data_IF_286170143111
#
_entry.id   IF_286170143111
#
_cell.length_a   1.000
_cell.length_b   1.000
_cell.length_c   1.000
_cell.angle_alpha   90.00
_cell.angle_beta   90.00
_cell.angle_gamma   90.00
#
_symmetry.space_group_name_H-M   'P 1'
#
loop_
_entity.id
_entity.type
_entity.pdbx_description
1 polymer ?
#
# COMPACT_ATOMS: atom_id res chain seq x y z
N UNK A 1 -16.93 17.35 7.34
CA UNK A 1 -16.76 16.30 6.91
C UNK A 1 -15.24 16.41 6.78
N UNK A 2 -14.13 15.54 7.36
CA UNK A 2 -12.54 16.08 7.24
C UNK A 2 -12.44 15.53 5.86
N UNK A 3 -11.20 16.45 5.54
CA UNK A 3 -10.33 15.84 4.31
C UNK A 3 -9.33 15.80 4.51
N UNK A 4 -8.62 14.79 3.56
CA UNK A 4 -7.37 14.87 3.80
C UNK A 4 -6.50 16.16 2.05
N UNK A 5 -7.06 16.65 1.46
CA UNK A 5 -6.63 17.59 0.82
C UNK A 5 -5.37 18.24 0.52
N UNK A 6 -4.87 18.37 -0.74
CA UNK A 6 -3.35 19.19 -0.57
C UNK A 6 -3.54 20.71 0.01
N UNK A 7 -3.53 20.53 1.22
CA UNK A 7 -3.38 22.15 1.64
C UNK A 7 -2.35 22.20 2.12
N UNK A 8 -1.67 23.85 1.65
CA UNK A 8 -0.52 24.26 1.49
C UNK A 8 -0.63 24.86 3.16
N UNK A 9 -0.11 23.92 4.08
CA UNK A 9 0.38 25.00 5.59
C UNK A 9 1.44 25.38 5.71
N UNK A 10 1.41 27.06 6.18
CA UNK A 10 2.72 28.15 6.82
C UNK A 10 2.61 27.43 8.22
N UNK A 11 3.65 26.48 8.53
CA UNK A 11 4.00 26.77 9.79
C UNK A 11 4.71 27.27 10.81
N UNK A 12 4.69 28.55 10.18
CA UNK A 12 5.21 29.99 10.71
C UNK A 12 3.66 30.52 11.15
N UNK A 13 2.72 30.12 11.00
CA UNK A 13 1.48 30.56 11.01
C UNK A 13 1.05 29.81 12.27
N UNK A 14 0.97 30.23 13.33
CA UNK A 14 0.19 29.78 14.62
C UNK A 14 -1.04 29.85 14.76
N UNK A 15 -2.01 30.91 14.12
CA UNK A 15 -3.21 30.71 14.24
C UNK A 15 -3.64 30.01 13.39
N UNK A 16 -3.30 29.59 12.38
CA UNK A 16 -3.63 28.72 10.97
C UNK A 16 -3.58 26.59 11.68
N UNK A 17 -2.10 26.96 12.22
CA UNK A 17 -2.06 25.68 12.60
C UNK A 17 -2.82 25.14 13.57
N UNK A 18 -3.04 26.28 14.89
CA UNK A 18 -4.05 25.88 15.76
C UNK A 18 -5.16 25.57 14.74
N UNK A 19 -5.78 26.37 14.18
CA UNK A 19 -7.17 26.31 13.46
C UNK A 19 -7.47 24.70 12.84
N UNK A 20 -6.28 24.54 12.18
CA UNK A 20 -5.92 22.86 11.86
C UNK A 20 -5.95 22.06 12.80
N UNK A 21 -5.25 22.14 13.96
CA UNK A 21 -5.19 21.05 15.18
C UNK A 21 -6.64 21.60 15.53
N UNK A 22 -7.26 22.70 15.56
CA UNK A 22 -8.95 22.08 16.52
C UNK A 22 -9.74 21.87 15.84
N UNK A 23 -9.59 21.75 14.36
CA UNK A 23 -10.29 20.79 13.27
C UNK A 23 -10.32 19.03 13.11
N UNK A 24 -9.21 18.96 13.44
CA UNK A 24 -8.74 17.52 13.42
C UNK A 24 -8.70 16.94 14.49
N UNK A 25 -8.80 17.63 15.64
CA UNK A 25 -9.35 16.84 17.05
C UNK A 25 -10.76 17.25 17.58
N UNK A 26 -11.26 17.96 16.75
CA UNK A 26 -12.75 18.07 17.17
C UNK A 26 -14.05 16.93 16.93
N UNK A 27 -13.58 15.92 16.01
CA UNK A 27 -14.49 14.30 15.91
C UNK A 27 -13.80 13.67 17.12
N UNK A 28 -15.09 12.98 17.94
CA UNK A 28 -14.85 11.97 18.70
C UNK A 28 -14.71 10.36 18.21
N UNK A 29 -13.11 10.48 18.08
CA UNK A 29 -12.85 9.30 17.81
C UNK A 29 -11.48 8.85 19.10
N UNK A 30 -12.04 7.24 19.67
CA UNK A 30 -11.22 7.34 21.11
C UNK A 30 -10.99 5.51 20.21
N UNK A 31 -10.14 4.78 21.21
CA UNK A 31 -10.36 3.31 21.38
C UNK A 31 -11.16 2.91 22.13
N UNK A 32 -11.35 1.72 22.43
CA UNK A 32 -11.96 1.08 23.44
C UNK A 32 -10.96 1.71 24.94
N UNK A 33 -9.92 1.62 25.48
CA UNK A 33 -9.23 2.22 25.86
C UNK A 33 -9.06 3.43 26.60
N UNK A 34 -10.14 4.02 25.32
CA UNK A 34 -10.24 5.60 26.12
C UNK A 34 -11.34 5.96 25.85
N UNK A 35 -12.41 5.45 25.92
CA UNK A 35 -13.45 5.42 25.09
C UNK A 35 -14.66 6.06 26.29
N UNK A 36 -15.23 7.39 25.92
CA UNK A 36 -15.82 7.74 27.03
C UNK A 36 -17.57 7.71 26.78
N UNK A 37 -18.58 7.09 27.44
CA UNK A 37 -19.49 6.78 26.70
C UNK A 37 -20.86 8.17 27.22
N UNK A 38 -20.28 9.08 28.01
CA UNK A 38 -20.96 10.12 27.98
C UNK A 38 -20.66 11.09 26.97
N UNK A 39 -19.23 11.35 26.33
CA UNK A 39 -18.63 12.12 25.42
C UNK A 39 -19.71 11.66 23.91
N UNK A 40 -19.45 10.44 23.90
CA UNK A 40 -19.81 9.90 22.80
C UNK A 40 -21.58 9.53 23.02
N UNK A 41 -22.24 9.73 24.24
CA UNK A 41 -23.76 9.83 24.13
C UNK A 41 -24.33 11.17 23.26
N UNK A 42 -23.21 12.37 23.35
CA UNK A 42 -23.73 13.53 23.02
C UNK A 42 -23.32 13.62 21.00
N UNK A 43 -23.08 12.77 20.64
CA UNK A 43 -22.82 12.18 19.18
C UNK A 43 -24.33 12.17 18.64
N UNK A 44 -24.54 12.63 17.54
CA UNK A 44 -25.76 12.35 16.81
C UNK A 44 -25.86 10.47 16.80
N UNK A 45 -27.37 10.20 16.67
CA UNK A 45 -27.02 8.78 16.84
C UNK A 45 -26.64 7.98 15.08
N UNK A 46 -27.24 8.84 14.08
CA UNK A 46 -26.59 8.61 12.68
C UNK A 46 -25.17 8.99 12.91
N UNK A 47 -24.57 9.42 13.53
CA UNK A 47 -22.92 9.90 12.99
C UNK A 47 -22.13 8.80 14.14
N UNK A 48 -23.00 8.26 15.07
CA UNK A 48 -21.91 7.29 16.01
C UNK A 48 -21.46 6.02 15.39
N UNK A 49 -21.00 5.70 15.21
CA UNK A 49 -20.08 4.80 14.75
C UNK A 49 -19.04 3.53 15.29
N UNK A 50 -19.06 2.31 15.05
CA UNK A 50 -17.92 1.84 16.21
C UNK A 50 -17.45 0.90 15.41
N UNK A 51 -16.15 0.56 14.63
CA UNK A 51 -15.34 -0.66 13.89
C UNK A 51 -14.45 -1.42 15.05
N UNK A 52 -14.03 -2.56 13.93
CA UNK A 52 -12.82 -2.33 14.50
C UNK A 52 -11.44 -2.19 13.22
N UNK A 53 -10.46 -1.66 14.39
CA UNK A 53 -9.19 -1.20 13.81
C UNK A 53 -8.14 -1.79 13.72
N UNK A 54 -7.13 -2.02 13.05
CA UNK A 54 -5.36 -2.22 13.06
C UNK A 54 -4.93 -0.65 13.32
N UNK A 55 -4.38 -0.74 14.34
CA UNK A 55 -3.38 0.16 14.94
C UNK A 55 -1.95 0.37 14.01
N UNK A 56 -1.62 0.98 12.95
CA UNK A 56 -0.62 0.73 12.05
C UNK A 56 0.81 1.89 12.84
N UNK A 57 -0.05 2.55 13.48
CA UNK A 57 0.75 3.84 13.74
C UNK A 57 -0.06 4.39 15.14
N UNK A 58 1.31 5.58 15.40
CA UNK A 58 0.92 6.40 16.64
C UNK A 58 1.40 7.62 16.63
N UNK A 59 0.78 8.65 17.03
CA UNK A 59 1.49 10.03 17.23
C UNK A 59 1.11 10.46 18.16
N UNK A 60 2.73 10.76 19.33
CA UNK A 60 2.67 11.55 20.70
C UNK A 60 3.11 12.77 20.47
N UNK A 61 2.24 13.58 21.65
CA UNK A 61 3.02 15.13 22.33
C UNK A 61 3.20 14.96 23.32
N UNK A 62 4.38 14.52 23.88
CA UNK A 62 5.21 14.61 25.03
C UNK A 62 5.26 16.05 25.58
N UNK A 63 5.24 17.19 25.25
CA UNK A 63 5.51 18.59 25.40
C UNK A 63 6.92 18.44 25.76
N UNK A 64 7.29 18.84 27.11
CA UNK A 64 8.51 18.61 28.01
C UNK A 64 9.02 17.82 28.87
N UNK A 65 8.04 16.41 28.64
CA UNK A 65 8.40 15.48 30.02
C UNK A 65 9.87 14.66 29.73
N UNK A 66 10.17 14.50 28.60
CA UNK A 66 11.76 14.10 28.33
C UNK A 66 12.88 14.95 28.99
N UNK A 67 12.52 16.30 28.06
CA UNK A 67 13.59 17.10 27.68
C UNK A 67 14.10 17.85 29.06
N UNK A 68 12.49 17.68 30.13
CA UNK A 68 12.68 18.16 31.46
C UNK A 68 13.77 17.58 32.50
N UNK A 69 13.45 16.19 32.57
CA UNK A 69 13.79 15.43 32.91
C UNK A 69 15.38 14.67 32.88
N UNK A 70 15.73 15.08 31.43
CA UNK A 70 17.02 14.54 31.17
C UNK A 70 18.18 15.63 30.77
N UNK A 71 17.56 17.17 31.39
CA UNK A 71 17.87 18.64 30.97
C UNK A 71 18.27 18.66 29.59
N UNK A 72 17.87 18.42 28.14
CA UNK A 72 17.72 18.34 26.66
C UNK A 72 17.50 20.34 26.77
N UNK A 73 18.32 20.98 26.80
CA UNK A 73 17.81 22.49 26.63
C UNK A 73 18.36 23.00 25.14
N UNK A 74 17.76 23.99 25.09
CA UNK A 74 17.95 24.91 23.98
C UNK A 74 18.04 26.29 24.22
N UNK A 75 19.31 27.11 23.94
CA UNK A 75 19.11 28.69 24.05
C UNK A 75 18.12 29.55 22.83
N UNK A 76 17.19 30.10 23.70
CA UNK A 76 16.32 31.23 22.40
C UNK A 76 16.99 32.88 22.80
N UNK A 77 16.19 33.27 21.46
CA UNK A 77 16.77 34.80 21.26
C UNK A 77 16.64 35.57 22.35
N UNK A 78 14.96 34.83 23.24
CA UNK A 78 14.32 36.17 23.99
C UNK A 78 14.35 35.47 25.89
N UNK A 79 14.63 34.46 25.81
CA UNK A 79 14.00 33.37 26.76
C UNK A 79 14.69 32.35 28.00
N UNK A 80 16.36 32.95 27.31
CA UNK A 80 17.48 31.62 27.69
C UNK A 80 17.22 30.67 27.28
N UNK A 81 17.90 29.50 28.00
CA UNK A 81 17.34 28.40 28.07
C UNK A 81 16.39 27.53 28.43
N UNK A 82 15.40 26.96 27.31
CA UNK A 82 14.20 26.48 27.40
C UNK A 82 14.65 25.01 27.63
N UNK A 83 13.14 23.80 27.89
CA UNK A 83 13.20 22.72 27.52
C UNK A 83 12.77 22.56 25.87
N UNK A 84 13.27 21.38 25.53
CA UNK A 84 13.01 20.98 23.80
C UNK A 84 11.53 20.57 24.44
N UNK A 85 10.71 21.08 23.71
CA UNK A 85 8.58 20.17 23.04
C UNK A 85 9.48 19.14 22.40
N UNK A 86 8.91 18.29 22.76
CA UNK A 86 9.08 16.43 22.31
C UNK A 86 7.32 16.13 21.49
N UNK A 87 7.87 15.45 20.38
CA UNK A 87 6.44 13.92 20.01
C UNK A 87 7.53 13.18 19.48
N UNK A 88 6.38 12.43 19.59
CA UNK A 88 6.89 11.17 18.56
C UNK A 88 6.18 10.42 17.65
N UNK A 89 6.66 9.68 16.79
CA UNK A 89 6.13 9.35 15.46
C UNK A 89 6.06 7.92 15.06
N UNK A 90 5.61 6.93 15.44
CA UNK A 90 5.21 5.65 15.22
C UNK A 90 4.55 4.92 14.23
N UNK A 91 5.44 4.62 12.92
CA UNK A 91 4.38 3.45 11.90
C UNK A 91 5.39 2.21 12.74
N UNK A 92 4.23 1.00 12.80
CA UNK A 92 4.83 -0.58 13.11
C UNK A 92 4.34 -1.08 11.44
N UNK A 93 6.15 -0.97 10.82
CA UNK A 93 6.10 -1.73 9.52
C UNK A 93 5.89 -3.33 9.73
N UNK A 94 6.54 -3.71 10.42
CA UNK A 94 5.82 -5.42 10.25
C UNK A 94 4.74 -5.63 10.56
N UNK A 95 3.88 -4.77 11.40
CA UNK A 95 2.19 -4.62 11.35
C UNK A 95 1.44 -4.47 9.55
N UNK A 96 2.25 -3.54 9.56
CA UNK A 96 1.53 -3.06 8.02
C UNK A 96 1.59 -4.33 7.11
N UNK A 97 2.40 -4.83 7.07
CA UNK A 97 1.82 -6.12 6.21
C UNK A 97 1.09 -7.05 6.47
N UNK A 98 0.63 -7.50 7.78
CA UNK A 98 -0.78 -7.93 8.37
C UNK A 98 -1.71 -7.16 7.81
N UNK A 99 -1.84 -6.25 8.28
CA UNK A 99 -2.73 -5.01 8.40
C UNK A 99 -3.19 -5.14 6.53
N UNK A 100 -2.20 -4.58 5.87
CA UNK A 100 -2.43 -4.98 3.96
C UNK A 100 -3.22 -5.80 4.16
N UNK A 101 -2.50 -7.27 4.03
CA UNK A 101 -3.05 -8.59 3.86
C UNK A 101 -4.49 -8.60 3.89
N UNK A 102 -4.85 -7.97 5.83
CA UNK A 102 -6.22 -7.94 6.32
C UNK A 102 -7.35 -7.41 5.59
N UNK A 103 -6.75 -6.13 5.46
CA UNK A 103 -7.87 -5.12 4.42
C UNK A 103 -8.15 -5.88 2.78
N UNK A 104 -6.72 -6.28 2.90
CA UNK A 104 -6.84 -6.56 0.70
C UNK A 104 -6.81 -7.79 0.49
N UNK A 105 -7.91 -9.05 0.91
CA UNK A 105 -7.57 -10.44 0.38
C UNK A 105 -8.63 -10.71 -0.35
N UNK A 106 -8.82 -11.80 -0.67
CA UNK A 106 -9.91 -12.78 -1.30
C UNK A 106 -9.97 -14.31 -0.77
N UNK A 107 -10.88 -15.12 -0.87
CA UNK A 107 -10.69 -16.95 -0.43
C UNK A 107 -9.60 -17.50 -0.96
N UNK A 108 -8.97 -16.95 -2.37
CA UNK A 108 -7.78 -17.71 -2.82
C UNK A 108 -6.63 -16.73 -2.39
N UNK A 109 -6.13 -15.70 -1.88
CA UNK A 109 -5.12 -15.36 -1.39
C UNK A 109 -4.47 -13.93 -0.82
N UNK A 110 -3.49 -13.44 -1.18
CA UNK A 110 -3.42 -11.66 -1.33
C UNK A 110 -4.09 -11.04 -2.11
N UNK A 111 -4.03 -10.17 -2.32
CA UNK A 111 -4.36 -8.71 -3.24
C UNK A 111 -3.52 -7.36 -3.01
N UNK A 112 -2.39 -7.67 -3.43
CA UNK A 112 -1.42 -6.47 -3.46
C UNK A 112 -1.56 -4.94 -3.68
N UNK A 113 -1.62 -3.78 -3.18
CA UNK A 113 -1.33 -3.07 -3.50
C UNK A 113 -0.02 -2.94 -4.89
N UNK A 114 -0.23 -1.68 -5.58
CA UNK A 114 1.29 -2.06 -6.77
C UNK A 114 1.75 -1.39 -5.87
N UNK A 115 1.61 -0.48 -5.16
CA UNK A 115 2.84 0.15 -4.75
C UNK A 115 3.85 -0.94 -4.04
N UNK A 116 3.41 -1.73 -2.62
CA UNK A 116 3.91 -2.48 -1.83
C UNK A 116 3.89 -4.16 -1.45
N UNK A 117 3.46 -4.12 -3.46
CA UNK A 117 3.99 -5.86 -3.81
C UNK A 117 5.24 -6.20 -3.63
N UNK A 118 5.03 -7.70 -3.42
CA UNK A 118 6.81 -8.60 -3.56
C UNK A 118 7.43 -8.25 -4.87
N UNK A 119 6.12 -8.53 -5.98
CA UNK A 119 6.34 -8.49 -7.44
C UNK A 119 5.57 -7.71 -8.04
N UNK A 120 6.15 -6.90 -9.17
CA UNK A 120 5.18 -6.18 -9.97
C UNK A 120 4.12 -6.73 -10.49
N UNK A 121 4.88 -8.36 -10.87
CA UNK A 121 3.74 -9.09 -12.14
C UNK A 121 4.61 -10.29 -11.86
N UNK A 122 3.46 -11.15 -12.34
CA UNK A 122 3.64 -12.91 -11.83
C UNK A 122 3.58 -13.14 -14.18
N UNK A 123 4.52 -13.83 -14.22
CA UNK A 123 4.99 -14.42 -15.45
C UNK A 123 4.58 -15.73 -15.25
N UNK A 124 3.09 -16.31 -15.87
CA UNK A 124 3.35 -17.86 -16.15
C UNK A 124 3.27 -18.45 -17.35
N UNK A 125 4.27 -19.18 -18.00
CA UNK A 125 4.67 -20.44 -18.96
C UNK A 125 3.82 -21.90 -18.24
N UNK A 126 3.01 -21.48 -19.52
CA UNK A 126 1.98 -22.78 -18.99
C UNK A 126 2.47 -24.03 -20.25
N UNK A 127 3.66 -23.92 -20.52
CA UNK A 127 4.41 -25.32 -21.54
C UNK A 127 5.77 -24.75 -21.37
N UNK A 128 6.51 -24.58 -19.77
CA UNK A 128 7.80 -24.56 -20.06
C UNK A 128 8.47 -26.05 -20.91
N UNK A 129 10.11 -26.17 -21.26
CA UNK A 129 10.57 -26.62 -21.88
C UNK A 129 9.67 -26.38 -23.49
N UNK A 130 8.99 -25.90 -23.95
CA UNK A 130 8.53 -25.31 -25.34
C UNK A 130 9.17 -23.83 -25.85
N UNK A 131 10.66 -23.97 -26.68
CA UNK A 131 11.18 -22.87 -27.33
C UNK A 131 10.32 -21.65 -27.11
N UNK A 132 9.68 -21.27 -27.88
CA UNK A 132 8.69 -20.71 -27.96
C UNK A 132 7.86 -19.65 -27.15
N UNK A 133 7.44 -20.57 -25.88
CA UNK A 133 6.60 -20.25 -25.05
C UNK A 133 7.98 -19.53 -23.76
N UNK A 134 8.88 -20.49 -23.81
CA UNK A 134 10.42 -19.97 -23.25
C UNK A 134 10.91 -19.04 -23.78
N UNK A 135 11.30 -18.56 -24.80
CA UNK A 135 11.46 -17.70 -25.08
C UNK A 135 10.70 -16.38 -25.07
N UNK A 136 9.34 -16.11 -25.01
CA UNK A 136 8.50 -15.16 -25.15
C UNK A 136 8.14 -14.57 -23.81
N UNK A 137 8.11 -15.63 -22.53
CA UNK A 137 8.50 -15.40 -21.29
C UNK A 137 10.05 -14.51 -20.76
N UNK A 138 11.00 -15.38 -21.20
CA UNK A 138 12.49 -14.49 -21.07
C UNK A 138 12.14 -12.94 -21.59
N UNK A 139 12.07 -12.62 -22.74
CA UNK A 139 11.26 -11.69 -23.42
C UNK A 139 10.55 -10.50 -22.74
N UNK A 140 9.45 -11.36 -22.00
CA UNK A 140 8.53 -10.18 -21.18
C UNK A 140 9.17 -9.73 -19.98
N UNK A 141 10.26 -10.93 -19.27
CA UNK A 141 10.92 -10.61 -17.67
C UNK A 141 11.57 -10.28 -18.10
N UNK A 142 12.86 -9.26 -19.24
CA UNK A 142 13.56 -8.44 -19.45
C UNK A 142 12.78 -6.78 -19.85
N UNK A 143 11.87 -7.02 -20.50
CA UNK A 143 10.74 -5.81 -20.65
C UNK A 143 10.07 -5.67 -19.42
N UNK A 144 10.14 -6.34 -18.47
CA UNK A 144 9.55 -5.86 -17.53
C UNK A 144 10.85 -4.95 -16.19
N UNK A 145 11.83 -5.48 -15.92
CA UNK A 145 12.89 -5.38 -15.62
C UNK A 145 13.55 -4.05 -16.02
N UNK A 146 13.55 -4.00 -17.37
CA UNK A 146 14.18 -2.88 -18.03
C UNK A 146 12.80 -1.44 -17.80
N UNK A 147 11.81 -1.49 -17.29
CA UNK A 147 10.67 -0.61 -17.16
C UNK A 147 10.70 -0.61 -15.53
N UNK A 148 11.70 -0.91 -14.97
CA UNK A 148 11.58 -0.90 -13.33
C UNK A 148 10.64 -1.78 -12.50
N UNK A 149 9.91 -2.64 -13.44
CA UNK A 149 8.42 -3.63 -12.75
C UNK A 149 9.60 -5.08 -12.48
N UNK A 150 9.60 -5.12 -11.19
CA UNK A 150 9.98 -6.21 -10.41
C UNK A 150 9.02 -7.70 -11.40
N UNK A 151 9.65 -8.77 -12.04
CA UNK A 151 9.16 -9.74 -12.32
C UNK A 151 9.25 -11.04 -11.27
N UNK A 152 8.08 -12.01 -11.19
CA UNK A 152 7.83 -13.20 -11.20
C UNK A 152 7.62 -13.71 -11.54
N UNK A 153 8.65 -14.61 -12.30
CA UNK A 153 8.72 -15.73 -13.39
C UNK A 153 8.52 -17.07 -12.73
N UNK A 154 7.00 -18.10 -13.54
CA UNK A 154 6.80 -19.22 -12.82
C UNK A 154 7.71 -20.21 -13.88
N UNK A 155 8.65 -20.48 -13.94
CA UNK A 155 8.90 -21.44 -14.87
C UNK A 155 9.01 -23.02 -14.44
N UNK A 156 8.31 -22.98 -13.01
CA UNK A 156 8.12 -24.70 -13.15
C UNK A 156 7.64 -25.83 -13.62
N UNK A 157 8.39 -26.84 -13.86
CA UNK A 157 7.73 -28.06 -14.83
C UNK A 157 6.05 -28.31 -13.56
N UNK A 158 4.85 -27.36 -13.90
CA UNK A 158 4.12 -28.43 -13.14
C UNK A 158 3.29 -27.94 -13.84
N UNK A 159 1.87 -28.16 -13.05
CA UNK A 159 0.26 -27.91 -13.96
C UNK A 159 -0.10 -26.45 -13.94
N UNK A 160 -0.63 -26.17 -15.21
CA UNK A 160 -1.12 -25.00 -14.92
C UNK A 160 -2.22 -24.39 -13.60
N UNK A 161 -3.08 -25.49 -13.45
CA UNK A 161 -3.68 -24.91 -12.18
C UNK A 161 -3.17 -25.05 -10.84
N UNK A 162 -2.08 -25.94 -10.72
CA UNK A 162 -1.14 -25.38 -9.81
C UNK A 162 -0.27 -23.67 -9.61
N UNK A 163 0.00 -24.01 -10.71
CA UNK A 163 0.85 -22.41 -11.21
C UNK A 163 0.05 -21.18 -10.80
N UNK A 164 -1.27 -21.49 -11.60
CA UNK A 164 -2.81 -20.45 -11.13
C UNK A 164 -2.85 -20.16 -9.48
N UNK A 165 -2.94 -21.19 -9.23
CA UNK A 165 -3.28 -20.87 -7.65
C UNK A 165 -2.31 -20.74 -6.85
N UNK A 166 -0.67 -21.31 -7.22
CA UNK A 166 0.32 -20.11 -6.36
C UNK A 166 0.33 -18.75 -6.88
N UNK A 167 0.22 -18.27 -8.01
CA UNK A 167 0.12 -17.16 -8.22
C UNK A 167 -0.98 -16.42 -7.89
N UNK A 168 -2.55 -16.73 -7.30
CA UNK A 168 -3.48 -16.24 -6.69
C UNK A 168 -3.08 -16.02 -5.64
N UNK A 169 -2.59 -17.51 -4.64
CA UNK A 169 -2.12 -16.92 -3.07
C UNK A 169 -1.03 -15.72 -2.99
N UNK A 170 -0.10 -15.71 -3.22
CA UNK A 170 1.01 -14.89 -3.82
C UNK A 170 0.24 -13.27 -3.87
N UNK A 171 -0.67 -13.38 -4.66
CA UNK A 171 -1.43 -12.08 -4.90
C UNK A 171 -0.81 -11.26 -5.52
N UNK A 172 0.17 -11.43 -6.72
CA UNK A 172 0.42 -9.91 -7.44
C UNK A 172 -0.35 -9.22 -8.24
N UNK A 173 -0.61 -7.83 -7.85
CA UNK A 173 -1.62 -7.09 -8.80
C UNK A 173 -2.06 -7.50 -10.21
N UNK A 174 -0.81 -7.94 -11.33
CA UNK A 174 -0.59 -8.23 -12.07
C UNK A 174 -0.25 -9.41 -12.56
N UNK A 175 -0.75 -10.57 -13.33
CA UNK A 175 0.07 -11.73 -13.93
C UNK A 175 -0.52 -11.48 -15.70
N UNK A 176 0.66 -12.48 -16.20
CA UNK A 176 0.94 -12.61 -17.77
C UNK A 176 0.91 -14.22 -18.18
N UNK A 177 -0.23 -14.11 -18.38
CA UNK A 177 -0.20 -15.92 -18.54
C UNK A 177 0.57 -16.02 -20.18
N UNK A 178 1.41 -17.10 -20.47
CA UNK A 178 2.25 -17.36 -21.84
C UNK A 178 1.84 -18.91 -22.04
N UNK A 179 0.94 -18.96 -23.33
CA UNK A 179 0.64 -20.31 -23.82
C UNK A 179 0.48 -20.86 -25.06
N UNK A 180 1.17 -21.74 -25.49
CA UNK A 180 0.97 -21.97 -26.85
C UNK A 180 -0.28 -21.58 -27.95
N UNK A 181 -1.27 -21.60 -27.43
CA UNK A 181 -2.48 -21.19 -28.25
C UNK A 181 -2.28 -20.08 -28.20
N UNK A 182 -1.90 -18.78 -27.24
CA UNK A 182 -2.02 -17.30 -27.47
C UNK A 182 -0.95 -17.04 -27.82
N UNK A 183 -0.03 -17.59 -28.29
CA UNK A 183 1.63 -17.24 -29.04
C UNK A 183 1.34 -17.76 -30.33
N UNK A 184 0.41 -18.73 -30.74
CA UNK A 184 0.05 -18.72 -32.07
C UNK A 184 -0.93 -17.62 -32.83
N UNK A 185 -1.69 -16.81 -32.19
CA UNK A 185 -2.62 -16.04 -32.34
C UNK A 185 -1.58 -14.66 -32.17
N UNK A 186 -0.11 -14.69 -31.45
CA UNK A 186 0.26 -13.48 -31.43
C UNK A 186 -0.14 -12.78 -29.75
N UNK A 187 -0.73 -13.20 -29.17
CA UNK A 187 -1.44 -12.37 -27.80
C UNK A 187 -0.56 -13.36 -26.55
N UNK A 188 -0.67 -12.68 -25.32
CA UNK A 188 -0.73 -13.21 -23.82
C UNK A 188 -2.27 -12.78 -23.13
N UNK A 189 -2.13 -13.69 -22.28
CA UNK A 189 -3.60 -13.09 -21.37
C UNK A 189 -2.27 -12.25 -20.22
N UNK A 190 -3.37 -10.91 -20.10
CA UNK A 190 -2.86 -10.01 -18.54
C UNK A 190 -4.44 -9.82 -18.47
N UNK A 191 -3.70 -10.54 -16.70
CA UNK A 191 -5.07 -10.55 -16.06
C UNK A 191 -4.92 -9.42 -14.77
N UNK A 192 -5.64 -8.81 -14.19
CA UNK A 192 -5.47 -7.98 -12.80
C UNK A 192 -6.45 -8.88 -11.70
N UNK A 193 -5.09 -8.83 -10.60
CA UNK A 193 -5.79 -9.77 -9.79
C UNK A 193 -6.93 -9.21 -8.78
N UNK A 194 -6.80 -7.80 -8.56
CA UNK A 194 -8.21 -7.07 -7.64
C UNK A 194 -9.31 -7.29 -8.32
N UNK A 195 -9.46 -7.25 -9.49
CA UNK A 195 -10.40 -7.18 -10.69
C UNK A 195 -11.34 -8.39 -10.94
N UNK A 196 -9.97 -9.33 -10.87
CA UNK A 196 -10.39 -10.90 -12.08
C UNK A 196 -10.29 -10.55 -13.79
N UNK A 197 -9.99 -9.58 -13.90
CA UNK A 197 -10.71 -9.27 -15.23
C UNK A 197 -9.32 -9.77 -16.09
N UNK A 198 -9.20 -10.28 -17.42
CA UNK A 198 -8.22 -10.72 -18.23
C UNK A 198 -8.70 -10.24 -19.66
N UNK A 199 -7.59 -9.58 -19.87
CA UNK A 199 -7.83 -9.27 -21.32
C UNK A 199 -6.25 -9.87 -22.42
N UNK A 200 -6.61 -10.90 -23.67
CA UNK A 200 -5.74 -10.97 -24.70
C UNK A 200 -5.17 -9.81 -25.57
N UNK A 201 -3.76 -9.82 -25.16
CA UNK A 201 -3.31 -8.62 -26.18
C UNK A 201 -1.57 -8.79 -26.51
N UNK A 202 -1.14 -8.31 -27.07
CA UNK A 202 -0.04 -8.83 -28.18
C UNK A 202 0.94 -8.29 -26.87
N UNK A 203 2.22 -9.17 -26.56
CA UNK A 203 3.15 -8.99 -25.26
C UNK A 203 3.65 -7.45 -24.89
N UNK A 204 4.09 -6.91 -26.31
CA UNK A 204 4.14 -5.45 -26.27
C UNK A 204 3.24 -3.89 -25.79
N UNK A 205 1.79 -4.61 -26.09
CA UNK A 205 0.76 -3.80 -25.38
C UNK A 205 0.36 -4.34 -23.98
N UNK A 206 0.74 -5.36 -23.40
CA UNK A 206 0.31 -5.93 -22.08
C UNK A 206 1.97 -4.97 -21.50
N UNK A 207 2.60 -4.91 -21.85
CA UNK A 207 3.79 -4.03 -21.63
C UNK A 207 3.85 -2.81 -21.11
N UNK A 208 3.02 -2.21 -22.15
CA UNK A 208 3.11 -0.59 -22.43
C UNK A 208 1.93 -0.34 -21.24
N UNK A 209 0.76 -1.36 -20.89
CA UNK A 209 -0.07 -0.97 -20.02
C UNK A 209 0.37 -1.23 -18.66
N UNK A 210 1.30 -1.98 -18.57
CA UNK A 210 1.76 -2.55 -17.20
C UNK A 210 2.44 -0.59 -16.95
N UNK A 211 3.56 -0.35 -17.78
CA UNK A 211 4.33 1.07 -17.91
C UNK A 211 3.53 1.57 -17.56
N UNK A 212 2.52 1.99 -18.07
CA UNK A 212 1.45 3.22 -17.83
C UNK A 212 1.01 3.04 -16.29
N UNK A 213 0.43 2.23 -16.00
CA UNK A 213 0.59 1.67 -13.85
C UNK A 213 1.08 2.08 -13.23
N UNK A 214 2.06 1.56 -13.34
CA UNK A 214 3.40 1.76 -12.47
C UNK A 214 3.99 3.30 -12.26
N UNK A 215 3.92 3.87 -13.52
CA UNK A 215 4.67 5.56 -14.09
C UNK A 215 3.59 5.91 -13.31
N UNK A 216 2.37 5.93 -12.76
CA UNK A 216 1.46 6.58 -11.58
C UNK A 216 1.74 6.79 -10.27
N UNK A 217 2.61 5.66 -9.93
CA UNK A 217 2.87 5.71 -8.39
C UNK A 217 4.21 6.20 -7.88
N UNK A 218 4.79 6.50 -9.05
CA UNK A 218 6.22 7.64 -9.08
C UNK A 218 5.92 8.50 -9.09
#
# INVERSE_FOLDING_TARGET
>A
DLSLGDKEIDYNNWDECASIFKEWTTPYARTDETHNPELFAKIPDERQMTSRGIEVGQIFYFGTKYSESMNAKVSTPNDGEIPVHMGSHGIGVSRMVGAIIEASHDENGIIWPEAVSPFGVGIVNLKQGDDQADLACENLYKSASLLGIDPLYDDRSERAGAKFASMDLIGLPWRITVGPRGLKNGVVELTCRRTGVSEELPPELAMEKLAKVYSQLV
#
